data_IF_710293789332
#
_entry.id   IF_710293789332
#
_cell.length_a   1.000
_cell.length_b   1.000
_cell.length_c   1.000
_cell.angle_alpha   90.00
_cell.angle_beta   90.00
_cell.angle_gamma   90.00
#
_symmetry.space_group_name_H-M   'P 1'
#
loop_
_entity.id
_entity.type
_entity.pdbx_description
1 polymer ?
#
# COMPACT_ATOMS: atom_id res chain seq x y z
N UNK A 1 -12.87 14.93 -6.05
CA UNK A 1 -12.88 13.89 -7.21
C UNK A 1 -11.63 13.23 -6.90
N UNK A 2 -11.78 12.26 -5.61
CA UNK A 2 -10.94 11.15 -4.69
C UNK A 2 -10.19 10.77 -6.10
N UNK A 3 -8.82 10.35 -6.22
CA UNK A 3 -7.71 10.34 -7.55
C UNK A 3 -8.19 8.33 -7.34
N UNK A 4 -8.65 7.92 -8.70
CA UNK A 4 -8.82 7.00 -9.33
C UNK A 4 -7.13 6.50 -8.77
N UNK A 5 -6.98 5.08 -9.06
CA UNK A 5 -5.91 3.96 -8.47
C UNK A 5 -5.08 4.15 -9.44
N UNK A 6 -3.69 4.83 -9.83
CA UNK A 6 -2.65 5.09 -10.13
C UNK A 6 -2.75 3.87 -11.50
N UNK A 7 -2.31 4.14 -12.88
CA UNK A 7 -2.16 2.88 -13.79
C UNK A 7 -1.04 3.61 -14.62
N UNK A 8 -0.08 2.25 -14.55
CA UNK A 8 0.87 2.13 -15.90
C UNK A 8 0.43 3.18 -17.17
N UNK A 9 1.33 3.85 -18.28
CA UNK A 9 1.47 4.29 -19.05
C UNK A 9 0.67 5.34 -18.90
N UNK A 10 0.24 6.01 -18.00
CA UNK A 10 -0.27 7.69 -17.55
C UNK A 10 0.78 8.46 -16.43
N UNK A 11 0.56 9.65 -16.33
CA UNK A 11 1.46 10.31 -15.83
C UNK A 11 0.59 10.05 -14.24
N UNK A 12 2.15 10.30 -13.63
CA UNK A 12 1.23 10.24 -11.95
C UNK A 12 1.86 11.25 -10.84
N UNK A 13 1.02 11.11 -10.04
CA UNK A 13 1.96 12.59 -8.94
C UNK A 13 3.22 12.08 -8.80
N UNK A 14 4.14 13.31 -9.06
CA UNK A 14 5.67 13.20 -9.09
C UNK A 14 6.53 12.88 -10.44
N UNK A 15 5.49 12.06 -11.24
CA UNK A 15 6.15 11.95 -12.66
C UNK A 15 5.35 12.06 -13.89
N UNK A 16 5.61 12.41 -15.21
CA UNK A 16 4.82 12.27 -16.51
C UNK A 16 5.82 11.37 -17.01
N UNK A 17 6.60 10.33 -16.92
CA UNK A 17 6.85 9.55 -17.71
C UNK A 17 6.65 7.79 -18.03
N UNK A 18 4.77 8.07 -16.88
CA UNK A 18 4.15 6.83 -17.13
C UNK A 18 4.81 5.42 -16.76
N UNK A 19 6.48 5.72 -16.27
CA UNK A 19 6.23 4.12 -15.83
C UNK A 19 6.09 3.53 -15.01
N UNK A 20 6.25 2.07 -15.09
CA UNK A 20 4.94 1.37 -14.10
C UNK A 20 5.28 1.43 -12.71
N UNK A 21 6.91 1.52 -12.25
CA UNK A 21 7.69 1.65 -10.86
C UNK A 21 7.62 3.07 -10.21
N UNK A 22 6.65 4.37 -11.62
CA UNK A 22 6.41 5.54 -10.62
C UNK A 22 4.63 5.27 -10.16
N UNK A 23 3.94 4.15 -11.20
CA UNK A 23 2.67 4.49 -10.60
C UNK A 23 2.28 3.03 -9.34
N UNK A 24 3.21 2.31 -9.40
CA UNK A 24 3.57 1.40 -7.73
C UNK A 24 3.68 2.37 -6.68
N UNK A 25 5.23 3.22 -7.19
CA UNK A 25 5.25 4.25 -5.86
C UNK A 25 4.38 5.57 -5.56
N UNK A 26 3.66 5.93 -6.77
CA UNK A 26 1.96 6.55 -6.26
C UNK A 26 1.34 6.42 -5.15
N UNK A 27 0.93 5.09 -5.54
CA UNK A 27 -0.03 4.43 -4.95
C UNK A 27 0.54 3.91 -3.36
N UNK A 28 1.91 3.50 -3.47
CA UNK A 28 2.69 3.14 -1.87
C UNK A 28 2.56 4.57 -1.39
N UNK A 29 2.71 5.69 -1.71
CA UNK A 29 2.71 6.62 -0.96
C UNK A 29 1.67 7.58 -0.67
N UNK A 30 0.19 6.73 -0.83
CA UNK A 30 -0.84 7.42 -0.54
C UNK A 30 -0.83 6.97 0.74
N UNK A 31 -1.32 7.20 1.94
CA UNK A 31 -1.42 7.43 3.28
C UNK A 31 -2.40 6.67 3.41
N UNK A 32 -1.99 5.43 4.04
CA UNK A 32 -2.67 4.38 4.75
C UNK A 32 -2.37 3.33 4.09
N UNK A 33 -2.21 3.57 2.61
CA UNK A 33 -2.07 2.46 1.66
C UNK A 33 -0.77 1.40 2.31
N UNK A 34 0.51 1.66 2.73
CA UNK A 34 1.46 0.83 3.15
C UNK A 34 0.82 -0.12 4.16
N UNK A 35 0.46 0.52 4.76
CA UNK A 35 -0.82 -0.01 6.15
C UNK A 35 -1.62 -1.14 6.53
N UNK A 36 -2.54 -0.44 5.05
CA UNK A 36 -2.84 -1.89 4.91
C UNK A 36 -2.65 -2.93 3.93
N UNK A 37 -1.72 -2.64 3.18
CA UNK A 37 -0.79 -3.68 2.67
C UNK A 37 -0.18 -4.94 3.63
N UNK A 38 0.44 -4.29 4.92
CA UNK A 38 0.83 -4.25 5.27
C UNK A 38 0.04 -5.48 6.59
N UNK A 39 -1.31 -5.08 6.82
CA UNK A 39 -2.11 -5.62 8.05
C UNK A 39 -2.84 -6.80 7.14
N UNK A 40 -2.88 -7.08 5.76
CA UNK A 40 -3.24 -7.90 5.35
C UNK A 40 -2.50 -9.49 4.74
N UNK A 41 -1.02 -8.59 4.69
CA UNK A 41 -0.07 -9.38 4.50
C UNK A 41 -0.13 -10.48 5.66
N UNK A 42 -0.23 -9.89 7.14
CA UNK A 42 -0.22 -11.07 8.43
C UNK A 42 -1.36 -12.27 8.46
N UNK A 43 -2.81 -11.46 8.16
CA UNK A 43 -4.13 -12.56 7.83
C UNK A 43 -4.79 -11.89 7.04
N UNK A 44 -6.00 -12.27 6.18
CA UNK A 44 -7.19 -11.93 5.57
C UNK A 44 -7.93 -11.20 6.74
N UNK A 45 -8.83 -10.16 6.51
CA UNK A 45 -9.51 -9.32 7.44
C UNK A 45 -10.68 -8.94 6.68
N UNK A 46 -12.00 -8.58 7.59
CA UNK A 46 -12.85 -8.09 7.24
C UNK A 46 -12.94 -6.65 7.38
N UNK A 47 -13.83 -5.79 6.75
CA UNK A 47 -13.78 -4.08 6.77
C UNK A 47 -13.67 -3.76 7.91
N UNK A 48 -14.10 -3.81 9.23
CA UNK A 48 -14.07 -3.28 10.49
C UNK A 48 -13.34 -4.09 11.46
N UNK A 49 -12.52 -5.25 10.87
CA UNK A 49 -11.41 -5.67 11.85
C UNK A 49 -10.29 -4.82 10.98
N UNK A 50 -10.00 -4.24 9.99
CA UNK A 50 -9.20 -3.87 9.25
C UNK A 50 -8.87 -2.29 9.60
N UNK A 51 -10.39 -1.94 9.69
CA UNK A 51 -10.86 -0.40 10.45
C UNK A 51 -9.90 -0.50 11.76
N UNK A 52 -9.81 -1.17 12.30
CA UNK A 52 -9.72 -1.33 14.18
C UNK A 52 -8.08 -1.70 13.77
N UNK A 53 -7.49 -2.64 13.13
CA UNK A 53 -5.72 -2.57 13.01
C UNK A 53 -5.32 -1.19 12.40
N UNK A 54 -6.25 -0.46 11.51
CA UNK A 54 -5.47 0.97 11.03
C UNK A 54 -5.66 2.00 11.48
N UNK A 55 -5.83 1.70 13.43
CA UNK A 55 -5.74 2.86 13.88
C UNK A 55 -7.37 3.86 13.86
N UNK A 56 -8.21 2.98 14.08
CA UNK A 56 -9.52 3.46 13.58
C UNK A 56 -9.76 4.83 12.58
N UNK A 57 -8.90 4.24 11.22
CA UNK A 57 -9.10 5.42 10.09
C UNK A 57 -10.40 5.36 9.38
N UNK A 58 -11.03 6.49 8.68
CA UNK A 58 -12.07 6.93 8.37
C UNK A 58 -12.61 5.59 7.48
N UNK A 59 -13.88 5.43 7.65
CA UNK A 59 -14.58 4.07 6.58
C UNK A 59 -14.72 4.76 5.35
N UNK A 60 -14.50 6.18 5.10
CA UNK A 60 -14.85 6.66 3.54
C UNK A 60 -12.91 6.26 2.79
N UNK A 61 -12.07 6.67 3.87
CA UNK A 61 -10.44 6.59 3.23
C UNK A 61 -10.41 5.34 3.24
N UNK A 62 -10.96 3.94 4.17
CA UNK A 62 -10.50 2.79 4.42
C UNK A 62 -11.09 2.30 2.64
N UNK A 63 -12.37 2.51 2.26
CA UNK A 63 -13.12 2.64 1.04
C UNK A 63 -12.15 2.39 -0.28
N UNK A 64 -11.72 3.68 -0.13
CA UNK A 64 -11.01 4.49 -1.37
C UNK A 64 -10.01 3.41 -1.17
N UNK A 65 -8.86 3.34 -0.52
CA UNK A 65 -7.73 3.04 -0.23
C UNK A 65 -8.43 1.27 -0.85
N UNK A 66 -9.13 0.62 -0.33
CA UNK A 66 -9.23 -1.01 -0.83
C UNK A 66 -10.27 -0.25 -2.49
N UNK A 67 -10.33 -0.12 -2.84
CA UNK A 67 -10.80 0.44 -4.22
C UNK A 67 -10.04 0.63 -4.83
N UNK A 68 -9.14 1.57 -4.20
CA UNK A 68 -7.44 1.65 -5.43
C UNK A 68 -6.70 -0.12 -5.11
N UNK A 69 -6.70 -0.40 -4.24
CA UNK A 69 -5.41 -1.51 -4.21
C UNK A 69 -6.52 -2.87 -4.68
N UNK A 70 -7.83 -3.02 -4.97
CA UNK A 70 -8.60 -3.99 -5.66
C UNK A 70 -8.73 -3.69 -7.01
N UNK A 71 -8.86 -2.50 -7.50
CA UNK A 71 -8.12 -1.80 -9.09
C UNK A 71 -7.26 -2.37 -9.41
N UNK A 72 -6.15 -1.90 -8.59
CA UNK A 72 -4.76 -2.74 -9.18
C UNK A 72 -4.63 -3.92 -8.77
N UNK A 73 -5.13 -4.76 -8.41
CA UNK A 73 -5.21 -6.21 -8.76
C UNK A 73 -4.17 -6.59 -7.00
N UNK A 74 -3.79 -5.72 -6.24
CA UNK A 74 -3.08 -6.40 -5.20
C UNK A 74 -3.67 -6.65 -4.00
N UNK A 75 -5.12 -6.54 -4.06
CA UNK A 75 -6.41 -6.80 -2.99
C UNK A 75 -7.58 -7.34 -4.13
N UNK A 76 -8.49 -8.33 -2.89
CA UNK A 76 -9.27 -9.10 -3.44
C UNK A 76 -10.25 -9.36 -2.34
N UNK A 77 -11.43 -8.81 -2.72
CA UNK A 77 -12.49 -9.43 -1.96
C UNK A 77 -13.11 -10.97 -2.03
N UNK A 78 -12.99 -11.34 -0.88
CA UNK A 78 -13.30 -12.98 -0.94
C UNK A 78 -14.26 -13.38 0.34
N UNK A 79 -15.03 -13.96 0.74
CA UNK A 79 -16.21 -14.05 2.21
C UNK A 79 -16.11 -12.96 2.45
N UNK A 80 -16.42 -12.05 2.79
CA UNK A 80 -17.02 -10.81 2.95
C UNK A 80 -15.50 -10.47 4.05
N UNK A 81 -14.24 -10.51 3.45
CA UNK A 81 -13.13 -10.23 3.92
C UNK A 81 -12.05 -9.77 2.93
N UNK A 82 -10.91 -9.18 2.78
CA UNK A 82 -10.24 -8.76 1.84
C UNK A 82 -8.70 -9.95 2.08
N UNK A 83 -8.16 -9.83 1.10
CA UNK A 83 -6.39 -10.38 1.51
C UNK A 83 -5.97 -10.07 0.38
N UNK A 84 -4.61 -10.09 0.46
CA UNK A 84 -3.76 -9.85 -0.83
C UNK A 84 -3.70 -11.12 -1.80
N UNK A 85 -3.42 -10.88 -3.14
CA UNK A 85 -3.47 -11.46 -4.19
C UNK A 85 -2.07 -11.47 -3.96
N UNK A 86 -1.58 -13.02 -5.13
CA UNK A 86 -0.43 -13.63 -5.38
C UNK A 86 0.67 -12.18 -5.36
N UNK A 87 0.41 -11.23 -6.55
CA UNK A 87 0.79 -10.00 -6.88
C UNK A 87 0.80 -8.71 -5.46
N UNK A 88 -0.22 -9.24 -5.03
CA UNK A 88 -0.08 -7.88 -3.10
C UNK A 88 1.11 -8.70 -2.81
N UNK A 89 0.90 -9.86 -2.22
CA UNK A 89 2.07 -10.91 -1.56
C UNK A 89 3.45 -10.78 -2.26
N UNK A 90 3.67 -10.85 -3.85
CA UNK A 90 4.72 -10.68 -4.24
C UNK A 90 5.33 -8.98 -3.82
N UNK A 91 4.64 -7.89 -4.22
CA UNK A 91 4.86 -6.89 -3.90
C UNK A 91 5.52 -6.62 -2.30
N UNK A 92 4.95 -7.11 -1.49
CA UNK A 92 5.36 -6.90 0.07
C UNK A 92 6.75 -7.38 -0.03
N UNK A 93 7.25 -8.57 -0.38
CA UNK A 93 8.07 -9.15 -0.56
C UNK A 93 9.13 -8.87 -0.95
N UNK A 94 8.57 -7.77 -2.06
CA UNK A 94 9.72 -7.11 -2.77
C UNK A 94 9.91 -5.58 -2.11
N UNK A 95 8.95 -5.76 -1.01
CA UNK A 95 9.74 -4.00 -0.35
C UNK A 95 10.52 -4.75 1.34
N UNK A 96 10.50 -6.07 1.42
CA UNK A 96 11.59 -6.26 2.23
C UNK A 96 13.08 -5.84 2.03
N UNK A 97 13.43 -6.21 0.69
CA UNK A 97 15.19 -5.35 0.59
C UNK A 97 15.05 -4.08 0.93
N UNK A 98 14.02 -3.66 0.49
CA UNK A 98 13.65 -2.09 0.16
C UNK A 98 13.76 -1.29 1.65
N UNK A 99 13.38 -1.90 2.90
CA UNK A 99 13.40 -1.83 4.23
C UNK A 99 14.53 -2.07 5.32
N UNK A 100 15.38 -3.36 4.57
CA UNK A 100 16.27 -3.56 4.84
C UNK A 100 17.31 -2.40 4.62
N UNK A 101 17.34 -1.70 3.38
CA UNK A 101 17.90 -0.67 2.81
C UNK A 101 17.67 0.31 3.58
N UNK A 102 16.52 0.72 3.91
CA UNK A 102 16.43 2.14 4.52
C UNK A 102 16.61 2.26 5.37
N UNK A 103 16.74 1.50 6.50
CA UNK A 103 17.12 1.08 7.63
C UNK A 103 19.09 0.81 7.86
N UNK A 104 19.54 0.72 6.78
CA UNK A 104 20.95 1.00 6.38
C UNK A 104 20.98 2.67 6.50
N UNK A 105 20.15 3.33 5.47
CA UNK A 105 20.26 4.35 5.21
C UNK A 105 20.19 5.52 6.18
N UNK A 106 18.81 5.32 7.13
CA UNK A 106 18.33 5.70 7.99
C UNK A 106 19.81 6.11 9.31
N UNK A 107 20.96 4.89 9.44
CA UNK A 107 21.77 4.93 10.28
C UNK A 107 22.77 6.22 9.54
N UNK A 108 23.65 5.65 8.31
CA UNK A 108 24.06 6.56 7.63
C UNK A 108 23.85 8.44 7.44
N UNK A 109 22.44 8.33 7.28
CA UNK A 109 22.21 9.68 7.46
C UNK A 109 21.81 10.64 8.40
N UNK A 110 22.48 9.74 9.79
CA UNK A 110 22.40 10.77 11.44
C UNK A 110 21.18 10.26 11.46
N UNK A 111 19.92 9.79 10.59
CA UNK A 111 18.78 9.67 11.57
C UNK A 111 18.42 8.81 12.65
N UNK A 112 18.29 9.21 13.57
CA UNK A 112 18.05 8.23 14.98
C UNK A 112 17.17 7.46 14.77
N UNK A 113 17.67 6.71 15.25
CA UNK A 113 16.09 4.82 15.59
C UNK A 113 15.59 5.65 16.03
N UNK A 114 13.75 5.82 15.69
CA UNK A 114 12.59 6.20 15.70
C UNK A 114 12.18 4.57 16.57
N UNK A 115 11.84 4.00 17.61
CA UNK A 115 11.76 2.86 18.31
C UNK A 115 9.91 2.90 17.84
#
# INVERSE_FOLDING_TARGET
>A
MEARAPRPGTPVRGSESGRPVMAVLDLLGRRWTMRILWELSQAPAGFRELQRRCERMSSSVLSTRLDELTGSRLVTSHDGGYRLTRLGEDLVEALVPLNAWSRRWAREAGGGTAE
#
